data_IF_396747008421
#
_entry.id   IF_396747008421
#
_cell.length_a   1.000
_cell.length_b   1.000
_cell.length_c   1.000
_cell.angle_alpha   90.00
_cell.angle_beta   90.00
_cell.angle_gamma   90.00
#
_symmetry.space_group_name_H-M   'P 1'
#
loop_
_entity.id
_entity.type
_entity.pdbx_description
1 polymer ?
#
# COMPACT_ATOMS: atom_id res chain seq x y z
N UNK A 1 -7.31 28.44 34.37
CA UNK A 1 -8.21 28.49 33.18
C UNK A 1 -7.78 28.61 32.08
N UNK A 2 -7.42 27.59 31.40
CA UNK A 2 -6.67 27.95 30.02
C UNK A 2 -6.69 27.41 28.57
N UNK A 3 -7.16 25.82 29.31
CA UNK A 3 -7.16 24.45 28.01
C UNK A 3 -8.06 24.51 27.18
N UNK A 4 -9.30 26.09 27.61
CA UNK A 4 -10.21 25.24 26.28
C UNK A 4 -9.91 25.93 25.02
N UNK A 5 -8.94 27.36 25.04
CA UNK A 5 -8.55 27.89 23.87
C UNK A 5 -8.18 27.10 22.32
N UNK A 6 -6.86 26.84 22.76
CA UNK A 6 -6.27 25.53 21.80
C UNK A 6 -6.86 24.67 21.21
N UNK A 7 -7.68 23.84 21.71
CA UNK A 7 -8.76 22.67 21.04
C UNK A 7 -9.55 23.01 20.50
N UNK A 8 -9.97 24.14 20.79
CA UNK A 8 -11.27 24.54 19.60
C UNK A 8 -10.48 25.17 18.45
N UNK A 9 -9.52 26.10 18.39
CA UNK A 9 -8.47 26.95 17.56
C UNK A 9 -8.38 25.44 16.06
N UNK A 10 -7.62 24.64 17.01
CA UNK A 10 -7.17 23.30 16.00
C UNK A 10 -8.62 22.46 15.33
N UNK A 11 -10.07 22.69 16.43
CA UNK A 11 -11.00 21.87 15.40
C UNK A 11 -11.05 22.33 14.23
N UNK A 12 -11.20 24.14 14.15
CA UNK A 12 -11.71 24.70 13.33
C UNK A 12 -10.50 24.75 12.48
N UNK A 13 -9.33 24.73 12.28
CA UNK A 13 -8.26 24.50 11.28
C UNK A 13 -8.49 23.00 11.12
N UNK A 14 -8.99 21.75 11.38
CA UNK A 14 -9.11 20.63 10.92
C UNK A 14 -10.41 20.68 10.28
N UNK A 15 -11.53 21.34 10.66
CA UNK A 15 -12.55 21.84 9.22
C UNK A 15 -12.38 22.55 8.54
N UNK A 16 -11.32 23.63 8.56
CA UNK A 16 -11.03 24.67 7.55
C UNK A 16 -10.39 23.58 5.92
N UNK A 17 -9.61 22.87 6.84
CA UNK A 17 -8.73 21.86 5.55
C UNK A 17 -9.38 20.44 5.22
N UNK A 18 -10.60 20.51 5.74
CA UNK A 18 -11.20 19.12 5.34
C UNK A 18 -12.12 19.89 4.30
N UNK A 19 -12.90 21.17 4.27
CA UNK A 19 -13.67 21.52 3.53
C UNK A 19 -12.65 22.14 2.36
N UNK A 20 -11.64 22.66 2.17
CA UNK A 20 -10.88 23.36 1.30
C UNK A 20 -10.32 22.14 0.59
N UNK A 21 -10.12 20.54 1.20
CA UNK A 21 -9.37 19.45 0.10
C UNK A 21 -10.85 19.25 -0.30
N UNK A 22 -12.34 18.99 0.59
CA UNK A 22 -13.34 18.88 -0.31
C UNK A 22 -13.72 19.67 -1.66
N UNK A 23 -13.73 20.88 -1.71
CA UNK A 23 -13.49 21.63 -2.49
C UNK A 23 -12.84 21.55 -3.75
N UNK A 24 -11.84 21.18 -3.70
CA UNK A 24 -10.56 20.69 -4.37
C UNK A 24 -11.13 19.48 -5.06
N UNK A 25 -11.35 18.17 -4.24
CA UNK A 25 -12.38 17.10 -4.93
C UNK A 25 -13.36 17.37 -5.94
N UNK A 26 -14.23 18.34 -5.14
CA UNK A 26 -15.91 18.39 -6.16
C UNK A 26 -14.80 19.45 -7.61
N UNK A 27 -14.18 20.20 -7.58
CA UNK A 27 -13.70 21.15 -8.44
C UNK A 27 -12.89 19.44 -9.89
N UNK A 28 -12.12 19.18 -8.91
CA UNK A 28 -11.93 18.28 -10.15
C UNK A 28 -12.35 17.34 -10.32
N UNK A 29 -13.79 16.54 -9.89
CA UNK A 29 -14.27 15.95 -10.15
C UNK A 29 -15.96 16.68 -11.18
N UNK A 30 -15.58 17.44 -11.01
CA UNK A 30 -16.44 18.77 -12.44
C UNK A 30 -15.25 18.48 -13.63
N UNK A 31 -14.33 18.84 -13.58
CA UNK A 31 -13.33 19.49 -14.62
C UNK A 31 -12.93 17.61 -15.18
N UNK A 32 -12.90 16.49 -14.64
CA UNK A 32 -12.76 15.50 -15.06
C UNK A 32 -14.23 14.95 -15.94
N UNK A 33 -15.11 14.84 -15.59
CA UNK A 33 -16.91 14.92 -15.99
C UNK A 33 -16.89 15.86 -17.35
N UNK A 34 -16.52 17.57 -17.96
CA UNK A 34 -16.85 17.79 -18.88
C UNK A 34 -16.35 17.09 -19.79
N UNK A 35 -16.75 17.20 -21.37
CA UNK A 35 -16.57 16.70 -22.39
C UNK A 35 -15.65 16.82 -22.85
N UNK A 36 -14.98 18.51 -22.58
CA UNK A 36 -13.39 18.68 -23.26
C UNK A 36 -12.50 19.12 -21.97
N UNK A 37 -12.66 18.21 -20.81
CA UNK A 37 -11.52 18.27 -19.78
C UNK A 37 -10.12 18.77 -20.27
N UNK A 38 -9.51 18.44 -21.16
CA UNK A 38 -8.49 18.49 -21.48
C UNK A 38 -7.51 20.32 -21.79
N UNK A 39 -8.69 20.46 -21.99
CA UNK A 39 -8.85 22.23 -22.55
C UNK A 39 -9.05 23.25 -21.21
N UNK A 40 -9.55 22.47 -19.91
CA UNK A 40 -9.93 23.42 -18.58
C UNK A 40 -8.62 24.03 -18.16
N UNK A 41 -8.58 25.28 -17.23
CA UNK A 41 -7.67 25.96 -16.59
C UNK A 41 -6.92 25.13 -16.35
N UNK A 42 -7.54 24.21 -14.97
CA UNK A 42 -6.44 23.44 -14.34
C UNK A 42 -5.33 22.52 -15.09
N UNK A 43 -5.39 22.39 -16.05
CA UNK A 43 -4.30 21.21 -16.84
C UNK A 43 -3.42 22.80 -18.06
N UNK A 44 -4.23 24.16 -18.24
CA UNK A 44 -3.44 24.81 -19.19
C UNK A 44 -2.38 25.94 -18.61
N UNK A 45 -2.09 26.03 -17.59
CA UNK A 45 -1.25 26.09 -16.77
C UNK A 45 0.32 25.60 -16.36
N UNK A 46 0.54 24.29 -16.73
CA UNK A 46 1.61 23.43 -16.26
C UNK A 46 2.42 23.16 -17.93
N UNK A 47 3.44 23.94 -17.85
CA UNK A 47 4.50 23.36 -18.67
C UNK A 47 4.58 21.99 -19.31
N UNK A 48 4.61 21.20 -18.14
CA UNK A 48 4.95 19.65 -18.33
C UNK A 48 3.71 18.77 -18.79
N UNK A 49 2.43 19.29 -18.63
CA UNK A 49 1.40 18.56 -19.15
C UNK A 49 1.78 18.81 -21.15
N UNK A 50 2.14 17.81 -21.33
CA UNK A 50 2.19 17.74 -22.85
C UNK A 50 0.28 16.86 -22.94
N UNK A 51 -0.37 16.78 -24.59
CA UNK A 51 -1.15 16.43 -24.87
C UNK A 51 -1.52 14.66 -24.52
N UNK A 52 -0.39 14.73 -24.52
CA UNK A 52 -0.05 13.10 -24.40
C UNK A 52 -0.33 12.76 -22.73
N UNK A 53 0.23 13.62 -21.76
CA UNK A 53 0.29 13.48 -20.56
C UNK A 53 -1.41 13.59 -20.04
N UNK A 54 -1.90 14.81 -20.53
CA UNK A 54 -3.49 14.94 -20.63
C UNK A 54 -3.74 13.71 -20.53
N UNK A 55 -3.86 12.86 -21.79
CA UNK A 55 -4.92 11.84 -22.34
C UNK A 55 -4.41 10.75 -21.48
N UNK A 56 -3.38 10.90 -20.96
CA UNK A 56 -2.88 9.75 -19.73
C UNK A 56 -3.87 9.95 -18.37
N UNK A 57 -3.01 11.15 -18.05
CA UNK A 57 -4.09 11.61 -16.46
C UNK A 57 -5.68 11.18 -17.22
N UNK A 58 -6.29 11.18 -17.70
CA UNK A 58 -7.55 11.52 -17.76
C UNK A 58 -8.11 9.02 -18.28
N UNK A 59 -7.22 8.68 -18.71
CA UNK A 59 -7.33 7.29 -18.92
C UNK A 59 -6.92 6.54 -17.62
N UNK A 60 -6.41 6.87 -16.96
CA UNK A 60 -6.01 6.77 -15.72
C UNK A 60 -6.97 7.11 -15.11
N UNK A 61 -7.97 8.28 -14.38
CA UNK A 61 -9.16 8.84 -13.82
C UNK A 61 -10.05 7.28 -14.14
N UNK A 62 -10.48 7.29 -15.39
CA UNK A 62 -11.37 6.18 -15.81
C UNK A 62 -11.12 4.81 -14.92
N UNK A 63 -10.09 4.54 -15.41
CA UNK A 63 -9.46 3.38 -14.88
C UNK A 63 -9.70 3.04 -13.28
N UNK A 64 -8.67 3.74 -12.19
CA UNK A 64 -8.46 4.18 -11.17
C UNK A 64 -10.12 4.13 -10.86
N UNK A 65 -11.03 4.39 -11.13
CA UNK A 65 -12.68 4.59 -10.49
C UNK A 65 -13.24 3.86 -10.65
N UNK A 66 -13.09 2.97 -11.66
CA UNK A 66 -13.16 1.43 -12.50
C UNK A 66 -12.47 0.49 -11.07
N UNK A 67 -11.22 0.71 -10.53
CA UNK A 67 -10.69 -0.19 -9.50
C UNK A 67 -10.90 0.13 -8.09
N UNK A 68 -11.54 1.43 -7.71
CA UNK A 68 -12.31 1.76 -6.57
C UNK A 68 -13.59 1.15 -6.03
N UNK A 69 -14.32 0.85 -7.49
CA UNK A 69 -15.71 0.43 -7.41
C UNK A 69 -15.51 -0.86 -7.00
N UNK A 70 -14.48 -1.33 -7.75
CA UNK A 70 -13.67 -3.02 -7.43
C UNK A 70 -13.54 -3.16 -5.73
N UNK A 71 -12.88 -2.45 -5.52
CA UNK A 71 -12.44 -2.47 -3.54
C UNK A 71 -13.85 -2.07 -3.22
N UNK A 72 -14.78 -1.44 -3.53
CA UNK A 72 -15.76 -1.23 -2.68
C UNK A 72 -16.80 -2.40 -2.65
N UNK A 73 -17.10 -2.79 -3.90
CA UNK A 73 -18.03 -4.32 -4.16
C UNK A 73 -16.84 -5.34 -3.34
N UNK A 74 -15.81 -5.41 -3.36
CA UNK A 74 -15.00 -6.55 -2.47
C UNK A 74 -14.83 -6.58 -1.19
N UNK A 75 -14.46 -5.51 -0.79
CA UNK A 75 -14.25 -4.97 1.01
C UNK A 75 -15.09 -4.67 1.48
N UNK A 76 -16.32 -3.61 0.83
CA UNK A 76 -17.44 -3.16 1.86
C UNK A 76 -18.31 -3.99 1.98
N UNK A 77 -19.05 -4.32 0.25
CA UNK A 77 -19.98 -4.66 0.22
C UNK A 77 -19.64 -6.20 0.45
N UNK A 78 -18.74 -6.95 0.22
CA UNK A 78 -18.42 -8.11 0.21
C UNK A 78 -19.31 -8.83 -0.65
N UNK A 79 -19.80 -8.56 -2.04
CA UNK A 79 -20.47 -8.96 -2.90
C UNK A 79 -20.02 -10.25 -3.90
N UNK A 80 -18.63 -9.81 -4.30
CA UNK A 80 -17.46 -10.25 -4.96
C UNK A 80 -16.14 -10.79 -4.23
N UNK A 81 -15.99 -12.07 -4.48
CA UNK A 81 -14.99 -12.26 -4.28
C UNK A 81 -13.47 -11.74 -4.15
N UNK A 82 -12.70 -11.74 -3.16
CA UNK A 82 -11.56 -10.57 -3.30
C UNK A 82 -10.73 -11.12 -4.05
N UNK A 83 -10.11 -10.44 -5.22
CA UNK A 83 -9.00 -10.94 -6.00
C UNK A 83 -7.44 -10.47 -5.56
N UNK A 84 -7.01 -11.58 -5.04
CA UNK A 84 -5.67 -11.05 -4.68
C UNK A 84 -4.51 -10.62 -5.62
N UNK A 85 -4.51 -10.94 -7.42
CA UNK A 85 -4.27 -10.43 -8.31
C UNK A 85 -3.98 -8.49 -8.37
N UNK A 86 -2.66 -8.38 -7.42
CA UNK A 86 -2.82 -6.94 -7.76
C UNK A 86 -2.12 -6.19 -6.87
N UNK A 87 -2.02 -6.37 -5.57
CA UNK A 87 -1.29 -5.61 -4.18
C UNK A 87 -0.14 -5.20 -4.97
N UNK A 88 0.43 -5.15 -5.89
CA UNK A 88 1.89 -4.64 -6.36
C UNK A 88 1.65 -3.96 -7.88
N UNK A 89 0.78 -4.33 -8.62
CA UNK A 89 0.82 -3.87 -10.10
C UNK A 89 0.66 -2.20 -9.99
N UNK A 90 2.10 -1.48 -10.55
CA UNK A 90 2.17 -0.35 -10.56
C UNK A 90 1.67 0.19 -11.83
N UNK A 91 0.21 0.83 -11.74
CA UNK A 91 0.23 1.37 -13.49
C UNK A 91 1.43 2.74 -13.69
N UNK A 92 2.14 3.22 -13.43
CA UNK A 92 3.01 4.35 -13.02
C UNK A 92 4.37 3.79 -12.98
N UNK A 93 4.98 3.56 -13.98
CA UNK A 93 6.56 3.90 -13.89
C UNK A 93 7.40 5.27 -12.59
N UNK A 94 8.11 4.50 -11.97
CA UNK A 94 8.55 4.98 -11.00
C UNK A 94 9.63 5.00 -11.01
N UNK A 95 10.70 6.57 -11.48
CA UNK A 95 12.56 6.09 -11.38
C UNK A 95 12.66 6.61 -9.90
N UNK A 96 13.96 5.67 -9.89
CA UNK A 96 14.87 6.46 -8.53
C UNK A 96 15.38 7.68 -8.56
N UNK A 97 15.77 8.38 -7.92
CA UNK A 97 17.16 9.32 -8.43
C UNK A 97 18.21 9.05 -9.06
N UNK A 98 18.77 8.01 -8.57
CA UNK A 98 20.16 7.44 -9.24
C UNK A 98 20.02 6.86 -10.75
N UNK A 99 18.77 6.49 -11.06
CA UNK A 99 18.15 6.55 -12.12
C UNK A 99 18.16 7.54 -13.21
N UNK A 100 17.64 8.78 -12.38
CA UNK A 100 17.31 10.02 -13.33
C UNK A 100 18.78 9.96 -13.62
N UNK A 101 19.76 10.40 -12.92
CA UNK A 101 20.97 10.83 -12.83
C UNK A 101 22.06 9.98 -13.98
N UNK A 102 21.97 9.10 -13.96
CA UNK A 102 22.29 7.86 -14.88
C UNK A 102 21.74 8.04 -16.64
N UNK A 103 20.63 8.49 -16.42
CA UNK A 103 19.71 8.78 -17.82
C UNK A 103 20.16 10.03 -18.14
N UNK A 104 20.77 10.93 -17.11
CA UNK A 104 21.38 12.16 -17.43
C UNK A 104 22.74 11.55 -18.30
N UNK A 105 23.42 10.92 -17.58
CA UNK A 105 24.79 10.97 -18.00
C UNK A 105 25.08 10.23 -19.57
N UNK A 106 23.78 9.51 -20.00
CA UNK A 106 24.00 8.96 -21.30
C UNK A 106 22.90 9.51 -22.04
N UNK A 107 23.22 10.64 -23.09
CA UNK A 107 22.00 10.83 -24.26
C UNK A 107 23.07 10.38 -25.11
N UNK A 108 22.51 9.40 -25.81
CA UNK A 108 22.49 9.46 -27.19
C UNK A 108 21.69 10.09 -28.34
N UNK A 109 21.92 11.02 -29.29
CA UNK A 109 21.47 11.39 -30.65
C UNK A 109 20.42 10.26 -31.33
N UNK A 110 19.41 11.03 -31.26
CA UNK A 110 18.19 10.79 -32.27
C UNK A 110 17.65 9.02 -32.19
N UNK A 111 16.31 9.17 -32.00
CA UNK A 111 15.34 8.26 -32.59
C UNK A 111 15.16 6.70 -32.44
N UNK A 112 13.99 6.52 -32.11
CA UNK A 112 12.78 5.19 -31.74
C UNK A 112 13.85 4.26 -31.76
N UNK A 113 13.03 3.36 -30.56
CA UNK A 113 12.19 2.09 -30.75
C UNK A 113 11.78 1.35 -29.36
N UNK A 114 10.59 1.58 -28.67
CA UNK A 114 10.90 1.08 -27.33
C UNK A 114 10.54 -0.53 -27.39
N UNK A 115 11.51 -1.59 -27.69
CA UNK A 115 11.04 -3.28 -27.40
C UNK A 115 10.94 -2.79 -25.92
N UNK A 116 10.06 -3.64 -25.18
CA UNK A 116 9.92 -4.58 -23.96
C UNK A 116 11.12 -5.72 -23.70
N UNK A 117 11.79 -5.63 -23.05
CA UNK A 117 12.22 -6.76 -22.40
C UNK A 117 12.35 -7.16 -20.98
N UNK A 118 11.46 -8.07 -20.42
CA UNK A 118 10.96 -8.79 -19.19
C UNK A 118 12.19 -9.06 -18.79
N UNK A 119 12.93 -9.04 -18.07
CA UNK A 119 14.46 -9.87 -17.20
C UNK A 119 14.26 -9.48 -15.64
N UNK A 120 13.60 -10.71 -14.81
CA UNK A 120 13.24 -10.70 -13.67
C UNK A 120 14.50 -11.27 -13.43
N UNK A 121 15.34 -10.50 -12.91
CA UNK A 121 16.94 -10.75 -11.94
C UNK A 121 16.03 -11.30 -10.32
N UNK A 122 15.96 -12.73 -10.21
CA UNK A 122 15.83 -13.00 -9.28
C UNK A 122 16.79 -13.16 -8.06
N UNK A 123 17.03 -12.30 -7.13
CA UNK A 123 17.76 -12.42 -5.62
C UNK A 123 16.85 -13.41 -5.08
N UNK A 124 17.52 -14.51 -4.87
CA UNK A 124 17.06 -15.76 -3.96
C UNK A 124 17.43 -15.21 -2.41
N UNK A 125 16.26 -14.19 -2.07
CA UNK A 125 15.92 -14.26 -0.44
C UNK A 125 15.26 -15.34 -0.38
N UNK A 126 16.04 -15.87 0.34
CA UNK A 126 15.46 -17.14 1.48
C UNK A 126 13.75 -16.83 2.23
N UNK A 127 12.72 -16.96 1.37
CA UNK A 127 11.50 -17.07 1.54
C UNK A 127 11.30 -17.38 3.11
N UNK A 128 11.29 -16.56 3.97
CA UNK A 128 11.31 -17.50 5.58
C UNK A 128 9.62 -17.96 5.69
N UNK A 129 9.81 -19.20 5.70
CA UNK A 129 9.15 -20.00 5.72
C UNK A 129 8.32 -19.86 7.29
N UNK A 130 7.12 -18.79 7.40
CA UNK A 130 6.36 -18.66 8.35
C UNK A 130 5.71 -20.20 8.68
N UNK A 131 5.77 -20.94 9.82
CA UNK A 131 5.22 -21.57 10.45
C UNK A 131 3.64 -21.42 10.72
N UNK A 132 2.54 -22.16 10.22
CA UNK A 132 1.27 -22.31 10.69
C UNK A 132 1.02 -22.70 11.94
N UNK A 133 0.54 -22.04 12.54
CA UNK A 133 0.22 -22.82 14.03
C UNK A 133 -1.11 -23.50 14.21
N UNK A 134 -1.62 -24.60 14.15
CA UNK A 134 -2.53 -25.61 14.35
C UNK A 134 -3.26 -24.59 15.61
N UNK A 135 -4.59 -25.62 15.62
CA UNK A 135 -5.38 -25.64 16.79
C UNK A 135 -4.57 -26.65 17.84
N UNK A 136 -4.41 -27.56 17.81
CA UNK A 136 -3.51 -27.88 18.99
C UNK A 136 -2.59 -27.32 19.66
N UNK A 137 -1.36 -26.59 18.42
CA UNK A 137 -0.53 -25.98 19.07
C UNK A 137 -1.03 -24.42 19.83
N UNK A 138 -1.99 -23.81 19.27
CA UNK A 138 -2.92 -22.67 19.69
C UNK A 138 -3.14 -23.51 21.23
N UNK A 139 -3.54 -24.54 21.62
CA UNK A 139 -4.08 -24.96 23.36
C UNK A 139 -3.05 -25.02 23.92
N UNK A 140 -1.96 -25.52 23.25
CA UNK A 140 -0.38 -25.65 24.31
C UNK A 140 0.03 -24.20 24.67
N UNK A 141 0.45 -23.30 23.66
CA UNK A 141 0.89 -21.44 23.85
C UNK A 141 -0.08 -20.76 24.49
N UNK A 142 -1.55 -21.16 24.99
CA UNK A 142 -2.37 -20.52 25.62
C UNK A 142 -2.21 -20.76 26.84
N UNK A 143 -1.24 -22.03 27.32
CA UNK A 143 -0.50 -21.89 28.90
C UNK A 143 0.46 -21.17 29.30
N UNK A 144 0.64 -20.33 28.28
CA UNK A 144 2.01 -19.37 28.26
C UNK A 144 0.89 -17.90 28.87
N UNK A 145 -0.16 -17.89 28.18
CA UNK A 145 -1.07 -16.41 28.64
C UNK A 145 -1.10 -16.10 29.89
N UNK A 146 -1.00 -17.10 30.76
CA UNK A 146 -1.40 -17.31 32.06
C UNK A 146 -0.29 -16.23 33.23
N UNK A 147 1.08 -16.17 32.00
CA UNK A 147 1.80 -15.85 33.22
C UNK A 147 1.53 -14.17 32.38
N UNK A 148 1.35 -13.50 33.74
CA UNK A 148 1.21 -11.57 33.36
C UNK A 148 2.74 -11.05 32.88
N UNK A 149 3.89 -11.41 33.22
CA UNK A 149 4.87 -11.28 32.77
C UNK A 149 5.92 -12.60 32.02
N UNK A 150 7.12 -12.40 32.05
CA UNK A 150 8.16 -13.54 30.99
C UNK A 150 7.95 -14.79 31.45
N UNK A 151 7.17 -15.66 30.85
CA UNK A 151 7.23 -17.49 31.82
C UNK A 151 8.33 -18.04 32.20
N UNK A 152 8.05 -18.47 33.51
CA UNK A 152 9.51 -19.01 33.79
C UNK A 152 10.18 -19.95 33.08
N UNK A 153 11.14 -20.00 32.72
CA UNK A 153 12.10 -21.31 32.28
C UNK A 153 11.78 -22.61 32.11
N UNK A 154 11.31 -22.77 33.09
CA UNK A 154 10.83 -24.39 33.26
C UNK A 154 9.42 -24.54 32.60
N UNK A 155 8.52 -23.32 32.87
CA UNK A 155 7.00 -23.25 31.98
C UNK A 155 7.38 -23.35 30.56
N UNK A 156 8.77 -22.84 30.16
CA UNK A 156 9.05 -22.28 28.54
C UNK A 156 9.19 -23.80 28.41
N UNK A 157 10.50 -24.50 28.79
CA UNK A 157 10.59 -25.95 28.40
C UNK A 157 9.61 -26.76 28.48
N UNK A 158 8.78 -27.20 29.48
CA UNK A 158 7.54 -27.81 29.64
C UNK A 158 6.39 -27.55 28.04
N UNK A 159 6.23 -26.50 28.20
CA UNK A 159 5.50 -26.19 27.06
C UNK A 159 5.95 -26.43 25.32
N UNK A 160 7.66 -26.21 25.49
CA UNK A 160 8.52 -26.76 23.93
C UNK A 160 8.82 -28.10 24.06
N UNK A 161 8.28 -28.78 25.37
CA UNK A 161 8.42 -30.48 25.15
C UNK A 161 7.16 -30.58 24.87
N UNK A 162 6.15 -30.30 25.12
CA UNK A 162 4.61 -30.33 24.67
C UNK A 162 4.52 -29.86 23.28
N UNK A 163 5.28 -29.13 22.58
CA UNK A 163 5.17 -28.81 21.31
C UNK A 163 5.77 -29.60 20.64
N UNK A 164 6.76 -29.53 20.88
CA UNK A 164 8.34 -31.32 20.58
C UNK A 164 7.69 -32.48 20.13
N UNK A 165 6.59 -32.64 21.42
CA UNK A 165 5.66 -33.85 20.68
C UNK A 165 4.28 -33.88 19.65
N UNK A 166 4.24 -33.06 19.35
CA UNK A 166 3.29 -32.86 18.39
C UNK A 166 4.06 -31.98 16.77
N UNK A 167 4.75 -31.70 17.27
CA UNK A 167 5.92 -31.06 15.90
C UNK A 167 7.29 -30.99 16.20
N UNK A 168 8.18 -31.70 15.19
CA UNK A 168 9.70 -31.48 15.83
C UNK A 168 10.25 -30.45 15.36
N UNK A 169 9.81 -29.22 14.97
CA UNK A 169 10.43 -27.99 14.45
C UNK A 169 10.72 -26.96 15.14
N UNK A 170 9.89 -27.19 16.48
CA UNK A 170 9.94 -25.92 17.49
C UNK A 170 10.91 -25.65 18.47
N UNK A 171 11.92 -24.26 18.48
CA UNK A 171 13.02 -24.19 18.86
C UNK A 171 12.77 -23.21 20.12
N UNK A 172 13.26 -23.02 21.42
CA UNK A 172 13.47 -22.59 22.64
C UNK A 172 13.33 -20.53 22.10
N UNK A 173 14.14 -20.45 20.84
CA UNK A 173 13.91 -19.26 20.46
C UNK A 173 13.02 -18.91 20.19
N UNK A 174 11.94 -19.48 19.74
CA UNK A 174 10.74 -19.25 18.87
C UNK A 174 9.43 -18.74 20.28
N UNK A 175 9.64 -19.01 21.82
CA UNK A 175 8.70 -18.89 22.56
C UNK A 175 9.30 -18.16 23.63
N UNK A 176 10.36 -17.52 23.38
CA UNK A 176 11.06 -16.41 24.15
C UNK A 176 10.75 -15.06 23.84
#
# INVERSE_FOLDING_TARGET
>A
YTDNIVTSQNAHVIKSHKDSLWSLVAKLSSTFGEPNSATHYLFGNASEISENGIKNILSFYESEKLHFQQILTQNVYKTEPQVATGRRARNVVNYTHTQLENMKKYKPIQALTVQQNTSASETSHLKQTCHITTDAEKTILIQLFRFKDLPPEDAISEVLLQLQTVFSSWMAERIK
#
